data_IF_159588685837
#
_entry.id   IF_159588685837
#
_cell.length_a   1.000
_cell.length_b   1.000
_cell.length_c   1.000
_cell.angle_alpha   90.00
_cell.angle_beta   90.00
_cell.angle_gamma   90.00
#
_symmetry.space_group_name_H-M   'P 1'
#
loop_
_entity.id
_entity.type
_entity.pdbx_description
1 polymer ?
#
# COMPACT_ATOMS: atom_id res chain seq x y z
N UNK A 1 -10.16 0.17 2.61
CA UNK A 1 -8.89 -0.55 2.53
C UNK A 1 -8.95 -1.87 3.16
N UNK A 2 -8.25 -3.09 2.36
CA UNK A 2 -8.15 -4.21 3.44
C UNK A 2 -7.15 -4.81 4.26
N UNK A 3 -6.13 -3.82 3.46
CA UNK A 3 -4.94 -4.07 4.55
C UNK A 3 -3.25 -3.20 4.20
N UNK A 4 -2.43 -3.24 4.16
CA UNK A 4 -1.19 -2.37 3.95
C UNK A 4 0.27 -3.66 3.64
N UNK A 5 0.54 -3.36 2.61
CA UNK A 5 1.70 -4.01 2.55
C UNK A 5 3.26 -2.85 2.81
N UNK A 6 4.13 -3.73 3.67
CA UNK A 6 5.24 -2.64 3.92
C UNK A 6 6.90 -2.95 3.39
N UNK A 7 6.95 -2.32 2.46
CA UNK A 7 8.09 -1.61 1.63
C UNK A 7 9.41 -0.70 2.17
N UNK A 8 9.99 -1.11 2.34
CA UNK A 8 11.17 0.28 1.88
C UNK A 8 11.96 0.08 0.69
N UNK A 9 12.37 1.36 0.00
CA UNK A 9 13.19 1.54 -0.87
C UNK A 9 14.74 1.96 -0.57
N UNK A 10 15.21 2.57 -1.73
CA UNK A 10 16.36 3.62 -1.73
C UNK A 10 16.14 4.79 -1.17
N UNK A 11 14.61 5.64 -1.40
CA UNK A 11 13.82 6.35 -0.89
C UNK A 11 13.44 6.10 0.10
N UNK A 12 14.07 5.23 1.34
CA UNK A 12 12.83 4.83 2.72
C UNK A 12 11.65 4.14 2.48
N UNK A 13 10.83 4.14 3.26
CA UNK A 13 9.95 3.72 3.69
C UNK A 13 8.66 4.05 2.68
N UNK A 14 7.70 3.45 1.79
CA UNK A 14 7.14 3.24 0.85
C UNK A 14 5.70 2.24 1.01
N UNK A 15 4.77 2.30 2.39
CA UNK A 15 3.79 1.65 2.67
C UNK A 15 2.69 1.45 1.40
N UNK A 16 1.97 0.56 1.02
CA UNK A 16 1.44 0.39 -0.37
C UNK A 16 -0.55 -0.13 0.48
N UNK A 17 -1.21 0.81 0.34
CA UNK A 17 -2.39 0.05 0.64
C UNK A 17 -3.42 -0.57 0.17
N UNK A 18 -3.82 -1.88 0.24
CA UNK A 18 -4.27 -3.24 -0.18
C UNK A 18 -5.83 -2.69 -0.44
N UNK A 19 -6.61 -2.54 -1.65
CA UNK A 19 -7.85 -2.17 -1.97
C UNK A 19 -8.72 -3.72 -2.50
N UNK A 20 -9.94 -3.62 -2.61
CA UNK A 20 -10.94 -4.12 -3.32
C UNK A 20 -11.86 -3.11 -3.68
N UNK A 21 -11.93 -3.22 -5.31
CA UNK A 21 -13.28 -2.48 -5.61
C UNK A 21 -14.88 -2.84 -4.92
N UNK A 22 -15.08 -1.51 -4.66
CA UNK A 22 -16.55 -1.43 -3.40
C UNK A 22 -17.92 -1.93 -4.41
N UNK A 23 -17.84 -1.78 -6.00
CA UNK A 23 -19.12 -2.19 -6.74
C UNK A 23 -19.07 -3.77 -7.60
N UNK A 24 -17.46 -4.43 -7.45
CA UNK A 24 -17.32 -5.31 -7.69
C UNK A 24 -18.11 -6.80 -6.91
N UNK A 25 -19.08 -7.87 -6.91
CA UNK A 25 -19.69 -8.15 -5.90
C UNK A 25 -18.75 -9.76 -5.92
N UNK A 26 -17.86 -10.28 -6.81
CA UNK A 26 -16.86 -10.92 -5.87
C UNK A 26 -15.84 -9.77 -5.05
N UNK A 27 -15.40 -9.23 -4.85
CA UNK A 27 -14.60 -8.94 -4.43
C UNK A 27 -15.09 -7.85 -2.79
N UNK A 28 -16.15 -7.00 -2.84
CA UNK A 28 -16.85 -6.20 -2.07
C UNK A 28 -17.38 -6.54 -0.93
N UNK A 29 -17.32 -7.87 -0.41
CA UNK A 29 -17.05 -8.77 0.59
C UNK A 29 -16.07 -8.96 1.71
N UNK A 30 -14.68 -8.75 0.53
CA UNK A 30 -13.79 -8.98 1.52
C UNK A 30 -13.40 -7.70 2.41
N UNK A 31 -13.03 -7.90 3.60
CA UNK A 31 -12.64 -6.80 4.80
C UNK A 31 -11.43 -6.50 5.41
N UNK A 32 -10.76 -7.97 4.92
CA UNK A 32 -9.67 -7.81 5.59
C UNK A 32 -8.48 -8.88 4.61
N UNK A 33 -7.18 -8.81 4.61
CA UNK A 33 -6.06 -9.81 4.30
C UNK A 33 -6.16 -11.28 4.37
N UNK A 34 -7.00 -11.59 5.74
CA UNK A 34 -7.41 -12.60 5.59
C UNK A 34 -8.28 -13.67 4.83
N UNK A 35 -9.46 -12.53 3.94
CA UNK A 35 -10.65 -13.41 3.19
C UNK A 35 -9.50 -13.16 1.80
N UNK A 36 -8.70 -13.16 1.69
CA UNK A 36 -7.78 -13.32 0.35
C UNK A 36 -6.77 -14.67 0.39
N UNK A 37 -6.96 -14.64 -0.96
CA UNK A 37 -6.37 -16.17 -0.77
C UNK A 37 -4.70 -16.02 -0.54
N UNK A 38 -4.44 -17.09 0.22
CA UNK A 38 -2.91 -17.45 0.98
C UNK A 38 -1.73 -17.10 -0.52
N UNK A 39 -1.96 -17.70 -1.31
CA UNK A 39 -1.02 -17.26 -2.60
C UNK A 39 -1.27 -15.72 -3.14
N UNK A 40 -2.04 -15.34 -3.14
CA UNK A 40 -2.18 -14.08 -4.03
C UNK A 40 -1.55 -13.28 -2.19
N UNK A 41 -1.65 -13.77 -1.26
CA UNK A 41 -0.49 -12.15 -0.88
C UNK A 41 1.11 -12.85 -0.99
N UNK A 42 1.56 -14.35 -1.31
CA UNK A 42 2.50 -14.78 -1.69
C UNK A 42 3.20 -14.11 -2.83
N UNK A 43 2.14 -13.96 -3.91
CA UNK A 43 2.65 -13.85 -5.38
C UNK A 43 2.72 -11.95 -4.99
N UNK A 44 1.93 -11.15 -4.29
CA UNK A 44 1.88 -9.71 -3.88
C UNK A 44 3.80 -9.38 -3.87
N UNK A 45 4.02 -10.13 -2.48
CA UNK A 45 4.82 -10.17 -1.82
C UNK A 45 6.49 -10.28 -2.57
N UNK A 46 5.95 -11.67 -3.26
CA UNK A 46 7.53 -11.91 -4.21
C UNK A 46 7.46 -11.04 -5.34
N UNK A 47 6.72 -10.49 -6.20
CA UNK A 47 6.59 -9.25 -6.96
C UNK A 47 7.36 -8.37 -6.31
N UNK A 48 7.41 -7.74 -5.62
CA UNK A 48 7.48 -6.65 -4.82
C UNK A 48 9.55 -6.40 -4.49
N UNK A 49 9.37 -8.26 -3.98
CA UNK A 49 11.09 -8.25 -3.56
C UNK A 49 11.67 -8.36 -4.76
N UNK A 50 11.35 -8.74 -6.46
CA UNK A 50 12.14 -8.80 -6.87
C UNK A 50 11.65 -7.84 -8.04
N UNK A 51 10.87 -7.22 -8.47
CA UNK A 51 10.57 -6.42 -9.51
C UNK A 51 11.79 -5.42 -9.63
N UNK A 52 12.53 -5.16 -8.90
CA UNK A 52 13.98 -3.86 -9.44
C UNK A 52 14.95 -4.76 -9.21
N UNK A 53 15.08 -5.69 -9.41
CA UNK A 53 16.47 -6.59 -9.58
C UNK A 53 17.73 -6.71 -10.87
N UNK A 54 16.63 -6.22 -11.60
CA UNK A 54 17.48 -5.97 -13.31
C UNK A 54 17.62 -4.25 -13.02
N UNK A 55 17.15 -3.56 -12.46
CA UNK A 55 18.14 -2.01 -11.85
C UNK A 55 18.76 -2.10 -10.50
N UNK A 56 19.35 -3.55 -10.38
CA UNK A 56 20.19 -3.59 -9.17
C UNK A 56 19.84 -2.54 -7.97
N UNK A 57 18.55 -2.70 -7.81
CA UNK A 57 18.44 -1.60 -6.50
C UNK A 57 17.65 -3.08 -5.46
N UNK A 58 18.15 -2.94 -4.50
CA UNK A 58 17.50 -3.49 -2.72
C UNK A 58 15.79 -3.02 -2.85
N UNK A 59 15.15 -4.23 -2.45
CA UNK A 59 14.33 -3.70 -1.72
C UNK A 59 14.10 -4.47 -0.50
N UNK A 60 13.43 -4.00 0.65
CA UNK A 60 13.16 -4.59 1.85
C UNK A 60 11.71 -4.67 1.98
N UNK A 61 11.34 -5.47 2.33
CA UNK A 61 9.95 -6.70 2.66
C UNK A 61 9.55 -6.58 3.85
N UNK A 62 8.76 -5.97 4.63
CA UNK A 62 8.28 -5.38 6.09
C UNK A 62 6.94 -6.57 6.42
N UNK A 63 6.11 -6.98 5.22
CA UNK A 63 5.27 -7.82 5.12
C UNK A 63 3.79 -7.24 5.37
N UNK A 64 2.68 -7.74 5.46
CA UNK A 64 1.50 -7.35 5.82
C UNK A 64 0.77 -6.79 7.35
N UNK A 65 0.45 -5.79 6.94
CA UNK A 65 -0.48 -4.59 8.07
C UNK A 65 -1.94 -4.92 8.14
N UNK A 66 -2.75 -4.93 9.45
CA UNK A 66 -4.22 -5.20 8.57
C UNK A 66 -4.40 -4.20 8.14
N UNK A 67 -5.98 -4.56 8.30
CA UNK A 67 -7.02 -3.31 7.76
C UNK A 67 -6.91 -1.44 8.37
N UNK A 68 -6.86 -2.02 9.80
CA UNK A 68 -6.76 -0.79 10.70
C UNK A 68 -5.81 0.22 10.12
N UNK A 69 -5.14 -0.91 10.46
CA UNK A 69 -3.61 -0.01 10.64
C UNK A 69 -3.77 0.52 9.19
N UNK A 70 -3.69 0.07 8.06
CA UNK A 70 -4.40 1.01 6.59
C UNK A 70 -5.15 2.03 6.50
N UNK A 71 -6.12 2.02 7.18
CA UNK A 71 -6.80 3.46 7.82
C UNK A 71 -5.93 4.38 8.11
N UNK A 72 -5.41 4.01 9.89
CA UNK A 72 -4.77 4.83 10.10
C UNK A 72 -3.73 5.41 9.30
N UNK A 73 -2.77 4.97 8.55
CA UNK A 73 -2.12 5.26 7.62
C UNK A 73 -2.45 6.04 6.44
N UNK A 74 -3.27 6.03 5.92
CA UNK A 74 -4.31 6.81 4.77
C UNK A 74 -4.95 8.18 5.32
N UNK A 75 -5.43 7.90 6.64
CA UNK A 75 -5.71 8.93 7.25
C UNK A 75 -4.59 10.11 7.58
N UNK A 76 -3.41 9.68 7.86
CA UNK A 76 -2.21 10.68 8.49
C UNK A 76 -1.43 10.79 6.87
N UNK A 77 -1.64 10.14 6.10
CA UNK A 77 -1.18 11.01 4.68
C UNK A 77 -2.27 11.68 3.94
N UNK A 78 -3.85 11.89 4.07
CA UNK A 78 -4.73 12.62 3.64
C UNK A 78 -4.19 14.32 4.99
N UNK A 79 -4.02 14.03 6.39
CA UNK A 79 -3.54 15.22 6.99
C UNK A 79 -2.88 15.91 6.65
N UNK A 80 -1.22 15.01 6.40
CA UNK A 80 -0.14 15.70 5.49
C UNK A 80 -0.37 16.31 4.53
N UNK A 81 -1.50 15.72 3.25
CA UNK A 81 -1.28 16.39 2.23
C UNK A 81 -2.32 17.69 2.23
N UNK A 82 -3.20 18.22 3.32
CA UNK A 82 -4.08 18.73 3.62
C UNK A 82 -3.30 20.22 4.27
N UNK A 83 -2.19 19.66 4.80
CA UNK A 83 -1.45 20.64 5.96
C UNK A 83 -0.26 20.72 4.54
N UNK A 84 -0.24 20.32 4.00
CA UNK A 84 1.00 20.43 3.22
C UNK A 84 0.85 22.11 2.28
N UNK A 85 2.36 22.58 1.68
CA UNK A 85 2.04 23.80 0.84
C UNK A 85 1.39 23.94 -0.62
N UNK A 86 1.48 22.14 -1.02
CA UNK A 86 1.05 21.67 -1.94
C UNK A 86 -0.36 21.99 -2.46
N UNK A 87 -1.46 21.63 -1.39
CA UNK A 87 -2.61 22.16 -1.17
C UNK A 87 -2.61 23.26 -1.25
N UNK A 88 -2.01 23.96 -0.53
CA UNK A 88 -2.28 25.23 -0.35
C UNK A 88 -1.91 26.32 -1.51
N UNK A 89 -0.68 26.06 -2.35
CA UNK A 89 -0.58 26.81 -3.53
C UNK A 89 -1.12 25.64 -4.60
N UNK A 90 -1.71 24.45 -4.64
CA UNK A 90 -2.62 23.43 -6.09
C UNK A 90 -1.43 22.92 -6.79
N UNK A 91 -0.19 23.15 -6.75
CA UNK A 91 1.29 22.32 -7.22
C UNK A 91 1.40 21.12 -6.87
N UNK A 92 0.36 20.13 -6.66
CA UNK A 92 1.13 18.89 -6.55
C UNK A 92 0.66 18.10 -7.84
N UNK A 93 2.10 17.79 -8.10
CA UNK A 93 2.30 16.72 -9.24
C UNK A 93 2.64 15.38 -8.84
N UNK A 94 1.97 14.45 -9.47
CA UNK A 94 2.11 12.87 -9.14
C UNK A 94 3.18 12.69 -10.22
#
# INVERSE_FOLDING_TARGET
PIGVFHMADEKGPDEKLICVPVSDPIWNNLNNLDDINPHQKKEIEHFFQVYKDLEKKKVDVGGFGDAAEAYDILKLCIERYESSEHKATGNFTI
#
